data_IF_150220087483
#
_entry.id   IF_150220087483
#
_cell.length_a   1.000
_cell.length_b   1.000
_cell.length_c   1.000
_cell.angle_alpha   90.00
_cell.angle_beta   90.00
_cell.angle_gamma   90.00
#
_symmetry.space_group_name_H-M   'P 1'
#
loop_
_entity.id
_entity.type
_entity.pdbx_description
1 polymer ?
#
# COMPACT_ATOMS: atom_id res chain seq x y z
N UNK A 1 -41.37 -22.58 23.89
CA UNK A 1 -40.73 -23.89 23.17
C UNK A 1 -40.06 -22.95 22.33
N UNK A 2 -38.94 -22.86 22.37
CA UNK A 2 -38.35 -21.39 21.16
C UNK A 2 -37.85 -22.26 19.88
N UNK A 3 -38.03 -22.35 18.76
CA UNK A 3 -37.24 -23.21 17.70
C UNK A 3 -36.54 -21.87 17.26
N UNK A 4 -35.37 -22.27 17.67
CA UNK A 4 -34.11 -22.16 17.12
C UNK A 4 -33.89 -21.51 15.82
N UNK A 5 -33.33 -19.68 15.59
CA UNK A 5 -32.68 -19.83 13.91
C UNK A 5 -31.37 -19.72 14.14
N UNK A 6 -31.39 -20.60 12.72
CA UNK A 6 -29.95 -21.18 12.45
C UNK A 6 -29.61 -19.91 11.50
N UNK A 7 -28.59 -19.16 11.66
CA UNK A 7 -28.33 -17.70 11.35
C UNK A 7 -27.37 -18.37 10.25
N UNK A 8 -27.79 -18.58 8.94
CA UNK A 8 -26.91 -19.05 7.68
C UNK A 8 -25.77 -17.89 7.42
N UNK A 9 -24.60 -17.92 7.91
CA UNK A 9 -23.46 -17.44 7.53
C UNK A 9 -23.22 -16.88 5.97
N UNK A 10 -23.85 -15.99 5.61
CA UNK A 10 -24.10 -15.46 3.83
C UNK A 10 -22.42 -15.53 3.94
N UNK A 11 -21.86 -15.98 3.45
CA UNK A 11 -20.01 -16.26 3.33
C UNK A 11 -19.95 -15.32 1.52
N UNK A 12 -20.37 -13.85 1.97
CA UNK A 12 -19.68 -13.30 1.02
C UNK A 12 -18.20 -12.96 0.95
N UNK A 13 -17.97 -13.30 -0.15
CA UNK A 13 -16.08 -12.76 -0.14
C UNK A 13 -15.61 -11.98 0.44
N UNK A 14 -15.64 -12.10 1.75
CA UNK A 14 -15.35 -10.76 2.90
C UNK A 14 -13.76 -10.32 1.95
N UNK A 15 -13.74 -9.40 1.69
CA UNK A 15 -12.38 -8.71 1.43
C UNK A 15 -11.45 -8.33 2.56
N UNK A 16 -11.98 -8.47 3.33
CA UNK A 16 -10.79 -9.08 4.51
C UNK A 16 -10.12 -9.58 4.53
N UNK A 17 -9.85 -10.89 3.89
CA UNK A 17 -9.30 -11.91 4.07
C UNK A 17 -8.56 -12.24 2.55
N UNK A 18 -9.12 -11.58 1.41
CA UNK A 18 -8.14 -10.95 0.22
C UNK A 18 -6.85 -9.80 0.81
N UNK A 19 -7.69 -8.90 1.60
CA UNK A 19 -6.72 -7.72 2.00
C UNK A 19 -5.21 -8.39 2.99
N UNK A 20 -5.97 -9.39 3.91
CA UNK A 20 -5.20 -9.72 4.88
C UNK A 20 -3.75 -10.45 4.00
N UNK A 21 -3.92 -10.72 3.31
CA UNK A 21 -3.34 -11.90 2.16
C UNK A 21 -2.11 -10.77 1.70
N UNK A 22 -2.49 -10.11 0.97
CA UNK A 22 -1.86 -8.99 0.17
C UNK A 22 -0.44 -8.21 1.34
N UNK A 23 -1.35 -7.48 2.81
CA UNK A 23 -0.81 -6.92 3.67
C UNK A 23 0.63 -7.97 3.67
N UNK A 24 0.51 -9.81 4.17
CA UNK A 24 1.07 -10.08 4.45
C UNK A 24 2.30 -10.40 3.23
N UNK A 25 1.82 -9.97 2.23
CA UNK A 25 2.63 -10.61 0.75
C UNK A 25 3.77 -9.11 0.98
N UNK A 26 2.80 -8.05 0.84
CA UNK A 26 3.74 -6.97 0.69
C UNK A 26 4.94 -6.64 2.25
N UNK A 27 4.89 -6.92 3.46
CA UNK A 27 5.84 -7.49 4.42
C UNK A 27 6.67 -8.13 4.09
N UNK A 28 6.71 -9.22 3.30
CA UNK A 28 7.57 -10.45 3.68
C UNK A 28 8.47 -9.97 1.88
N UNK A 29 7.85 -8.50 1.24
CA UNK A 29 8.47 -8.00 -0.03
C UNK A 29 9.67 -6.93 0.45
N UNK A 30 8.80 -6.25 1.58
CA UNK A 30 9.69 -5.30 2.93
C UNK A 30 10.65 -5.90 3.09
N UNK A 31 10.47 -6.88 3.97
CA UNK A 31 11.98 -7.84 4.57
C UNK A 31 12.88 -8.21 3.56
N UNK A 32 12.43 -8.70 2.62
CA UNK A 32 13.90 -8.87 1.64
C UNK A 32 14.22 -7.97 0.87
N UNK A 33 14.11 -6.98 1.18
CA UNK A 33 14.49 -5.18 0.50
C UNK A 33 15.40 -5.24 1.83
N UNK A 34 14.89 -4.98 2.62
CA UNK A 34 16.00 -4.82 3.87
C UNK A 34 17.08 -5.63 4.07
N UNK A 35 17.25 -6.85 3.95
CA UNK A 35 17.85 -7.98 3.78
C UNK A 35 19.18 -7.45 2.73
N UNK A 36 18.60 -6.60 1.61
CA UNK A 36 19.72 -6.11 0.38
C UNK A 36 19.51 -7.01 -0.84
N UNK A 37 18.17 -7.74 -0.70
CA UNK A 37 18.30 -8.65 -1.62
C UNK A 37 17.78 -7.88 -2.65
N UNK A 38 17.37 -6.85 -3.28
CA UNK A 38 17.07 -6.30 -4.24
C UNK A 38 18.40 -5.83 -5.34
N UNK A 39 19.18 -5.92 -4.42
CA UNK A 39 20.88 -5.95 -5.45
C UNK A 39 20.99 -7.24 -5.94
N UNK A 40 20.18 -8.81 -6.04
CA UNK A 40 20.64 -9.74 -6.33
C UNK A 40 19.35 -10.21 -7.41
N UNK A 41 18.35 -10.23 -6.69
CA UNK A 41 17.05 -10.20 -7.46
C UNK A 41 16.17 -9.32 -7.61
N UNK A 42 15.09 -8.56 -8.68
CA UNK A 42 14.04 -8.04 -8.81
C UNK A 42 13.28 -7.97 -8.08
N UNK A 43 12.51 -7.42 -6.66
CA UNK A 43 11.86 -7.66 -6.01
C UNK A 43 10.66 -6.07 -6.17
N UNK A 44 9.45 -6.34 -6.34
CA UNK A 44 8.42 -5.78 -6.80
C UNK A 44 8.35 -4.53 -6.08
N UNK A 45 7.96 -3.33 -6.90
CA UNK A 45 7.98 -1.92 -6.23
C UNK A 45 7.19 -1.12 -6.74
N UNK A 46 6.48 -0.31 -6.83
CA UNK A 46 5.62 0.72 -7.11
C UNK A 46 6.38 1.94 -7.29
N UNK A 47 6.74 2.88 -8.51
CA UNK A 47 7.25 3.56 -8.54
C UNK A 47 6.58 4.94 -9.25
N UNK A 48 6.59 6.29 -8.76
CA UNK A 48 5.98 7.07 -9.12
C UNK A 48 6.69 8.25 -10.26
N UNK A 49 6.89 8.14 -11.28
CA UNK A 49 7.40 8.58 -12.46
C UNK A 49 6.29 10.16 -12.87
N UNK A 50 7.01 11.26 -13.31
CA UNK A 50 5.92 12.51 -14.01
C UNK A 50 7.07 13.71 -14.08
N UNK A 51 6.54 14.72 -14.57
CA UNK A 51 7.28 16.06 -15.04
C UNK A 51 7.28 16.85 -13.38
N UNK A 52 8.17 17.84 -13.75
CA UNK A 52 8.03 18.98 -12.21
C UNK A 52 6.63 19.51 -11.98
N UNK A 53 6.07 19.64 -10.75
CA UNK A 53 4.59 19.65 -10.98
C UNK A 53 3.76 19.27 -11.29
N UNK A 54 3.31 17.97 -11.53
CA UNK A 54 2.66 16.88 -12.05
C UNK A 54 1.91 16.36 -10.94
N UNK A 55 2.05 17.13 -10.05
CA UNK A 55 1.35 16.35 -8.72
C UNK A 55 1.76 15.58 -8.11
N UNK A 56 2.41 14.45 -8.12
CA UNK A 56 3.07 13.21 -7.51
C UNK A 56 3.15 12.94 -5.92
N UNK A 57 3.49 14.37 -5.28
CA UNK A 57 3.11 14.74 -3.93
C UNK A 57 2.26 14.60 -3.69
N UNK A 58 1.24 14.98 -4.16
CA UNK A 58 0.05 15.38 -4.01
C UNK A 58 -1.17 14.06 -4.23
N UNK A 59 -0.37 13.00 -4.82
CA UNK A 59 -1.39 11.69 -5.21
C UNK A 59 -0.99 11.13 -4.02
N UNK A 60 0.27 10.71 -3.60
CA UNK A 60 0.90 10.30 -2.48
C UNK A 60 0.23 10.60 -1.45
N UNK A 61 0.26 12.02 -1.08
CA UNK A 61 -0.41 13.06 -0.02
C UNK A 61 -1.77 12.09 0.49
N UNK A 62 -2.90 12.12 -0.89
CA UNK A 62 -4.05 11.79 -0.84
C UNK A 62 -4.27 10.14 -0.71
N UNK A 63 -3.57 8.97 -0.64
CA UNK A 63 -3.53 8.10 -0.78
C UNK A 63 -3.18 7.69 0.91
N UNK A 64 -2.07 8.36 1.00
CA UNK A 64 -1.54 8.07 2.64
C UNK A 64 -2.47 8.91 3.77
N UNK A 65 -3.77 10.31 3.37
CA UNK A 65 -4.26 10.94 3.77
C UNK A 65 -3.72 11.66 4.91
N UNK A 66 -2.10 11.97 4.59
CA UNK A 66 -1.44 12.85 5.68
C UNK A 66 -0.92 14.08 5.05
N UNK A 67 -0.60 14.86 5.10
CA UNK A 67 0.49 16.01 4.44
C UNK A 67 1.53 15.63 5.22
N UNK A 68 2.33 15.05 4.46
CA UNK A 68 4.19 14.65 4.78
C UNK A 68 4.96 15.23 4.09
N UNK A 69 5.25 15.74 2.57
CA UNK A 69 5.50 16.14 1.97
C UNK A 69 6.03 17.71 2.19
N UNK A 70 6.92 18.18 2.46
CA UNK A 70 7.41 19.65 2.35
C UNK A 70 6.70 20.46 1.30
N UNK A 71 6.01 21.58 1.29
CA UNK A 71 5.64 22.02 -0.09
C UNK A 71 6.23 23.66 -0.09
N UNK A 72 6.53 23.86 -0.73
CA UNK A 72 7.27 25.26 -1.49
C UNK A 72 7.98 25.26 -2.54
N UNK A 73 8.27 26.78 -2.71
CA UNK A 73 8.69 26.59 -4.03
C UNK A 73 10.10 25.92 -4.76
N UNK A 74 10.27 25.32 -5.88
CA UNK A 74 11.69 24.63 -5.83
C UNK A 74 11.35 23.13 -4.87
N UNK A 75 10.90 22.90 -4.12
CA UNK A 75 10.73 21.47 -3.34
C UNK A 75 10.39 20.35 -4.48
N UNK A 76 11.22 19.49 -4.54
CA UNK A 76 11.50 18.24 -5.02
C UNK A 76 11.93 17.07 -4.84
N UNK A 77 11.14 15.76 -4.57
CA UNK A 77 11.57 14.31 -3.70
C UNK A 77 12.87 14.23 -4.44
N UNK A 78 13.71 14.40 -4.04
CA UNK A 78 15.62 14.29 -4.06
C UNK A 78 15.76 13.08 -4.31
N UNK A 79 15.55 12.21 -3.31
CA UNK A 79 15.86 11.07 -2.95
C UNK A 79 14.47 9.75 -3.06
N UNK A 80 14.99 8.60 -3.90
CA UNK A 80 14.01 7.65 -4.38
C UNK A 80 14.09 6.78 -3.05
#
# INVERSE_FOLDING_TARGET
MTAAAESTATTEPTAHGLYDNLRRLINVVDELRDVGLQKIINLPRIVVVGTQSSGKSSVLESIVGLDFLPRGDGVVTRRP
#
